data_IF_542599148904
#
_entry.id   IF_542599148904
#
_cell.length_a   1.000
_cell.length_b   1.000
_cell.length_c   1.000
_cell.angle_alpha   90.00
_cell.angle_beta   90.00
_cell.angle_gamma   90.00
#
_symmetry.space_group_name_H-M   'P 1'
#
loop_
_entity.id
_entity.type
_entity.pdbx_description
1 polymer ?
#
# COMPACT_ATOMS: atom_id res chain seq x y z
N UNK A 1 4.11 5.50 11.45
CA UNK A 1 4.61 5.79 12.85
C UNK A 1 6.02 6.54 12.48
N UNK A 2 6.16 7.32 13.75
CA UNK A 2 7.82 7.92 14.17
C UNK A 2 8.98 6.71 14.08
N UNK A 3 9.53 6.59 13.54
CA UNK A 3 10.92 5.60 13.62
C UNK A 3 11.01 4.65 12.61
N UNK A 4 9.17 4.61 11.51
CA UNK A 4 9.50 3.96 10.25
C UNK A 4 8.79 4.89 9.18
N UNK A 5 10.08 5.99 8.81
CA UNK A 5 9.75 6.74 7.78
C UNK A 5 10.09 6.01 6.46
N UNK A 6 9.79 6.32 5.28
CA UNK A 6 10.12 6.50 4.02
C UNK A 6 11.74 6.87 3.61
N UNK A 7 12.73 6.46 3.25
CA UNK A 7 13.54 6.82 2.94
C UNK A 7 13.72 8.12 2.70
N UNK A 8 14.65 9.48 3.31
CA UNK A 8 14.31 10.21 2.74
C UNK A 8 14.61 10.57 1.54
N UNK A 9 15.78 10.18 0.38
CA UNK A 9 16.49 10.24 -0.33
C UNK A 9 15.59 9.40 -1.54
N UNK A 10 14.46 8.61 -1.20
CA UNK A 10 13.47 8.19 -2.26
C UNK A 10 12.38 9.58 -2.29
N UNK A 11 11.67 10.12 -1.48
CA UNK A 11 10.83 11.22 -1.42
C UNK A 11 11.51 12.42 -1.42
N UNK A 12 12.93 12.58 -1.65
CA UNK A 12 13.39 13.79 -2.03
C UNK A 12 13.60 13.82 -3.53
N UNK A 13 13.88 12.31 -4.43
CA UNK A 13 13.94 12.24 -5.65
C UNK A 13 12.51 11.69 -6.10
N UNK A 14 11.13 11.54 -5.33
CA UNK A 14 10.18 11.65 -6.14
C UNK A 14 9.83 13.07 -5.96
N UNK A 15 9.73 14.28 -5.27
CA UNK A 15 9.68 15.52 -5.36
C UNK A 15 10.14 16.31 -6.25
N UNK A 16 11.33 15.87 -6.62
CA UNK A 16 12.64 16.37 -7.45
C UNK A 16 11.52 16.16 -9.06
N UNK A 17 11.22 14.81 -9.44
CA UNK A 17 10.58 14.79 -10.54
C UNK A 17 9.19 15.03 -10.79
N UNK A 18 8.91 16.10 -10.08
CA UNK A 18 7.62 16.73 -9.93
C UNK A 18 6.09 15.77 -9.00
N UNK A 19 6.57 14.99 -8.11
CA UNK A 19 6.00 14.30 -7.10
C UNK A 19 5.13 15.32 -6.39
N UNK A 20 4.04 15.28 -5.72
CA UNK A 20 3.35 16.08 -4.51
C UNK A 20 3.56 14.76 -3.63
N UNK A 21 4.25 14.71 -2.76
CA UNK A 21 4.16 13.99 -1.52
C UNK A 21 4.22 14.77 -0.14
N UNK A 22 3.11 14.34 0.70
CA UNK A 22 2.89 14.71 1.85
C UNK A 22 2.97 13.52 2.89
N UNK A 23 3.78 13.65 3.53
CA UNK A 23 3.72 12.87 5.19
C UNK A 23 3.22 13.71 6.10
N UNK A 24 2.22 11.76 6.76
CA UNK A 24 1.59 12.58 7.80
C UNK A 24 1.50 11.24 8.72
N UNK A 25 1.59 11.19 10.11
CA UNK A 25 1.69 10.14 10.98
C UNK A 25 -0.07 10.07 11.40
N UNK A 26 -1.01 10.83 11.15
CA UNK A 26 -2.47 10.73 11.31
C UNK A 26 -2.68 9.73 9.64
N UNK A 27 -3.44 8.66 9.84
CA UNK A 27 -4.00 7.77 9.11
C UNK A 27 -5.18 8.13 8.33
N UNK A 28 -6.30 8.63 9.55
CA UNK A 28 -7.50 9.43 9.02
C UNK A 28 -7.19 10.74 7.81
N UNK A 29 -5.95 11.68 7.82
CA UNK A 29 -5.91 12.61 7.57
C UNK A 29 -5.31 12.76 5.92
N UNK A 30 -4.49 11.46 6.35
CA UNK A 30 -3.87 10.52 4.95
C UNK A 30 -4.99 9.96 4.03
N UNK A 31 -6.24 9.29 4.51
CA UNK A 31 -7.01 8.89 3.85
C UNK A 31 -8.21 9.55 3.11
N UNK A 32 -8.09 10.75 4.00
CA UNK A 32 -9.26 11.98 3.46
C UNK A 32 -9.01 12.25 2.20
N UNK A 33 -10.19 11.97 1.52
CA UNK A 33 -10.17 12.08 -0.08
C UNK A 33 -9.29 11.39 -1.09
N UNK A 34 -8.49 10.25 -0.35
CA UNK A 34 -7.73 9.42 -1.18
C UNK A 34 -8.68 8.82 -1.91
N UNK A 35 -8.05 8.78 -3.37
CA UNK A 35 -8.85 7.33 -4.28
C UNK A 35 -8.33 6.23 -4.42
N UNK A 36 -7.38 5.77 -3.60
CA UNK A 36 -6.94 4.69 -3.37
C UNK A 36 -6.08 4.96 -2.26
N UNK A 37 -6.31 3.46 -1.13
CA UNK A 37 -5.33 3.56 -0.48
C UNK A 37 -4.68 1.87 -0.31
N UNK A 38 -3.41 2.39 0.15
CA UNK A 38 -2.47 1.12 -0.25
C UNK A 38 -1.46 0.94 0.75
N UNK A 39 -1.51 -0.43 1.34
CA UNK A 39 -0.57 -0.59 2.97
C UNK A 39 0.12 -2.15 2.19
N UNK A 40 1.07 -2.51 2.95
CA UNK A 40 1.93 -3.75 2.64
C UNK A 40 1.92 -4.17 4.40
N UNK A 41 2.49 -5.53 3.98
CA UNK A 41 2.81 -6.48 5.19
C UNK A 41 3.97 -5.13 6.47
N UNK A 42 3.24 -5.18 7.67
CA UNK A 42 3.98 -4.82 8.64
C UNK A 42 5.56 -5.92 9.25
N UNK A 43 5.65 -6.95 9.29
CA UNK A 43 6.52 -7.80 9.49
C UNK A 43 6.48 -8.90 8.60
N UNK A 44 7.46 -8.99 7.81
CA UNK A 44 8.96 -9.52 6.57
C UNK A 44 9.22 -10.79 7.62
N UNK A 45 9.27 -12.26 6.50
CA UNK A 45 10.01 -13.08 7.08
C UNK A 45 10.98 -12.96 7.64
N UNK A 46 11.40 -13.37 9.06
CA UNK A 46 12.73 -13.42 10.04
C UNK A 46 13.05 -12.04 10.90
N UNK A 47 12.26 -10.87 11.04
CA UNK A 47 12.16 -9.90 11.86
C UNK A 47 12.20 -10.09 13.01
N UNK A 48 13.24 -9.49 13.86
CA UNK A 48 12.99 -9.61 15.30
C UNK A 48 12.38 -8.53 15.70
N UNK A 49 11.70 -8.56 16.59
CA UNK A 49 10.89 -7.41 17.78
C UNK A 49 9.59 -7.32 17.11
N UNK A 50 9.25 -8.69 16.40
CA UNK A 50 7.52 -8.19 15.53
C UNK A 50 6.83 -7.15 15.88
N UNK A 51 6.65 -7.58 17.63
CA UNK A 51 5.46 -7.52 18.33
C UNK A 51 5.46 -6.42 18.62
N UNK A 52 6.78 -5.36 18.80
CA UNK A 52 7.03 -3.92 18.72
C UNK A 52 6.82 -3.06 17.52
N UNK A 53 6.86 -3.31 16.59
CA UNK A 53 6.45 -2.68 15.54
C UNK A 53 5.23 -3.00 15.11
N UNK A 54 4.65 -3.92 15.56
CA UNK A 54 2.73 -4.10 15.15
C UNK A 54 2.17 -3.62 15.77
N UNK A 55 2.83 -3.54 17.45
CA UNK A 55 1.77 -2.42 18.12
C UNK A 55 2.15 -0.94 17.42
N UNK A 56 3.28 -0.79 17.10
CA UNK A 56 3.33 1.01 16.64
C UNK A 56 2.48 1.41 15.32
N UNK A 57 2.34 0.08 14.54
CA UNK A 57 1.95 0.10 13.26
C UNK A 57 0.32 0.03 13.24
N UNK A 58 -0.81 -0.57 14.30
CA UNK A 58 -2.05 -1.09 14.90
C UNK A 58 -3.04 0.69 14.47
N UNK A 59 -2.14 1.66 14.68
CA UNK A 59 -3.10 2.85 14.71
C UNK A 59 -3.34 3.26 12.76
N UNK A 60 -2.39 2.10 11.86
CA UNK A 60 -2.65 3.18 10.27
C UNK A 60 -3.29 1.31 9.83
N UNK A 61 -3.54 0.42 10.55
CA UNK A 61 -4.51 -0.46 10.08
C UNK A 61 -5.30 -0.31 9.14
N UNK A 62 -5.96 -0.65 7.64
CA UNK A 62 -6.26 -0.15 7.27
C UNK A 62 -7.92 -1.26 7.59
N UNK A 63 -9.09 -0.13 7.97
CA UNK A 63 -10.51 -0.93 8.59
C UNK A 63 -11.37 -0.02 7.58
N UNK A 64 -12.44 -0.79 7.77
CA UNK A 64 -13.57 -0.43 6.57
C UNK A 64 -14.00 1.20 7.42
N UNK A 65 -13.87 1.72 8.82
CA UNK A 65 -13.58 2.92 9.16
C UNK A 65 -12.74 3.76 8.84
N UNK A 66 -11.59 3.78 8.20
CA UNK A 66 -10.63 4.23 7.55
C UNK A 66 -10.99 4.71 6.25
N UNK A 67 -11.32 3.34 5.55
CA UNK A 67 -11.86 3.16 4.00
C UNK A 67 -12.99 3.98 4.11
N UNK A 68 -13.64 4.75 4.78
CA UNK A 68 -15.05 5.09 5.25
C UNK A 68 -14.55 6.80 4.74
N UNK A 69 -13.14 7.03 5.08
CA UNK A 69 -12.55 8.61 4.88
C UNK A 69 -12.27 8.59 3.96
N UNK A 70 -12.02 8.04 3.00
CA UNK A 70 -11.67 7.64 1.72
C UNK A 70 -12.35 8.81 0.21
N UNK A 71 -12.32 8.55 -1.07
CA UNK A 71 -12.69 9.31 -1.77
C UNK A 71 -13.92 7.99 -1.97
N UNK A 72 -15.68 8.50 -2.58
CA UNK A 72 -16.56 7.66 -2.79
C UNK A 72 -16.08 6.69 -4.18
N UNK A 73 -15.98 5.57 -3.93
CA UNK A 73 -15.59 4.56 -4.54
C UNK A 73 -13.87 4.41 -4.82
N UNK A 74 -13.30 4.95 -3.75
CA UNK A 74 -11.76 4.91 -3.76
C UNK A 74 -11.89 2.60 -3.60
N UNK A 75 -10.66 2.90 -4.25
CA UNK A 75 -9.75 1.16 -4.24
C UNK A 75 -8.72 1.15 -2.92
N UNK A 76 -8.95 0.07 -2.90
CA UNK A 76 -7.83 -0.94 -1.77
C UNK A 76 -6.88 -1.67 -2.56
N UNK A 77 -5.68 -1.73 -2.10
CA UNK A 77 -4.70 -2.20 -3.28
C UNK A 77 -3.53 -3.12 -1.82
N UNK A 78 -3.03 -4.35 -1.88
CA UNK A 78 -2.09 -4.79 -1.37
C UNK A 78 -1.03 -5.40 -2.23
N UNK A 79 0.11 -5.59 -1.74
CA UNK A 79 0.94 -6.54 -2.75
C UNK A 79 1.11 -7.98 -1.93
N UNK A 80 0.46 -8.58 -2.36
CA UNK A 80 0.68 -9.78 -2.35
C UNK A 80 2.04 -10.40 -1.33
N UNK A 81 2.02 -11.55 -0.29
CA UNK A 81 0.66 -12.01 0.85
C UNK A 81 0.31 -10.82 1.91
N UNK A 82 -0.71 -11.15 2.35
CA UNK A 82 -1.22 -10.27 3.04
C UNK A 82 -1.38 -10.71 4.67
N UNK A 83 -1.13 -10.16 6.03
CA UNK A 83 -1.89 -10.96 7.16
C UNK A 83 -3.09 -10.04 7.47
N UNK A 84 -4.21 -10.72 7.05
CA UNK A 84 -5.65 -10.48 7.85
C UNK A 84 -5.64 -9.74 9.32
N UNK A 85 -6.41 -8.93 10.10
CA UNK A 85 -5.76 -8.39 10.79
C UNK A 85 -4.92 -7.62 11.67
N UNK A 86 -3.74 -7.47 10.82
CA UNK A 86 -2.48 -6.81 11.09
C UNK A 86 -2.85 -5.92 10.23
N UNK A 87 -1.95 -5.67 9.03
CA UNK A 87 -2.30 -4.32 8.41
C UNK A 87 -3.49 -4.08 7.54
N UNK A 88 -4.67 -5.28 7.64
CA UNK A 88 -6.25 -4.83 6.92
C UNK A 88 -6.76 -5.62 7.72
N UNK A 89 -7.90 -5.55 7.66
CA UNK A 89 -8.99 -6.48 8.17
C UNK A 89 -9.62 -7.35 7.25
N UNK A 90 -10.29 -8.36 7.36
CA UNK A 90 -10.93 -9.25 6.37
C UNK A 90 -12.25 -8.36 5.88
N UNK A 91 -13.02 -7.22 6.04
CA UNK A 91 -14.34 -6.73 5.56
C UNK A 91 -13.51 -5.77 4.62
N UNK A 92 -12.15 -5.76 4.85
CA UNK A 92 -11.44 -4.56 3.46
C UNK A 92 -10.67 -5.51 2.34
N UNK A 93 -9.91 -6.30 2.73
CA UNK A 93 -9.42 -7.08 1.61
C UNK A 93 -10.21 -7.76 1.01
N UNK A 94 -11.32 -8.34 1.76
CA UNK A 94 -12.30 -9.44 0.85
C UNK A 94 -13.70 -8.48 0.24
N UNK A 95 -13.39 -7.22 0.68
CA UNK A 95 -14.97 -6.40 0.80
C UNK A 95 -14.58 -6.01 -1.10
N UNK A 96 -16.16 -5.33 -1.06
CA UNK A 96 -16.35 -4.99 -2.82
C UNK A 96 -15.29 -3.53 -3.65
N UNK A 97 -14.58 -3.59 -2.28
CA UNK A 97 -13.61 -2.10 -2.69
C UNK A 97 -12.21 -2.43 -3.18
N UNK A 98 -11.97 -4.05 -2.58
CA UNK A 98 -10.37 -4.37 -2.74
C UNK A 98 -10.27 -4.59 -4.50
N UNK A 99 -9.34 -4.51 -4.74
CA UNK A 99 -8.85 -4.56 -6.23
C UNK A 99 -7.60 -5.49 -5.69
N UNK A 100 -6.79 -6.36 -4.73
CA UNK A 100 -5.95 -7.47 -4.68
C UNK A 100 -5.70 -8.17 -5.55
N UNK A 101 -7.04 -8.93 -5.84
CA UNK A 101 -6.99 -9.65 -7.11
C UNK A 101 -6.69 -9.71 -8.39
N UNK A 102 -6.86 -8.48 -8.83
CA UNK A 102 -6.46 -7.63 -10.05
C UNK A 102 -5.79 -7.34 -9.93
N UNK A 103 -5.06 -6.90 -8.99
CA UNK A 103 -3.57 -6.53 -8.59
C UNK A 103 -2.80 -7.71 -8.91
N UNK A 104 -2.70 -8.66 -8.64
CA UNK A 104 -1.82 -9.62 -8.63
C UNK A 104 -2.08 -10.94 -10.02
N UNK A 105 -3.18 -10.52 -10.50
CA UNK A 105 -3.11 -10.94 -11.84
C UNK A 105 -2.15 -10.09 -12.85
N UNK A 106 -2.40 -8.43 -12.72
CA UNK A 106 -1.98 -7.67 -13.62
C UNK A 106 -0.56 -7.88 -12.97
N UNK A 107 0.14 -8.45 -12.48
CA UNK A 107 1.91 -8.87 -12.60
C UNK A 107 1.93 -9.45 -13.64
N UNK A 108 1.09 -10.40 -14.18
CA UNK A 108 1.81 -11.29 -15.41
C UNK A 108 1.48 -10.68 -16.45
N UNK A 109 0.43 -9.98 -16.60
CA UNK A 109 0.21 -9.12 -18.07
C UNK A 109 1.31 -7.74 -17.76
N UNK A 110 1.59 -7.19 -17.08
CA UNK A 110 2.19 -5.87 -17.05
C UNK A 110 3.69 -6.92 -16.98
N UNK A 111 4.43 -7.95 -16.30
CA UNK A 111 6.07 -7.72 -16.97
C UNK A 111 5.65 -9.13 -17.89
N UNK A 112 5.30 -9.67 -18.83
CA UNK A 112 4.92 -10.06 -20.20
C UNK A 112 5.33 -8.94 -20.97
N UNK A 113 4.37 -7.97 -20.47
CA UNK A 113 4.72 -6.66 -21.45
C UNK A 113 6.23 -6.04 -21.33
N UNK A 114 7.08 -5.33 -19.99
CA UNK A 114 8.23 -5.64 -20.17
C UNK A 114 9.60 -6.60 -20.60
N UNK A 115 9.38 -8.00 -20.55
CA UNK A 115 9.61 -9.10 -21.14
C UNK A 115 9.64 -8.51 -22.97
N UNK A 116 8.59 -8.45 -23.29
CA UNK A 116 8.54 -8.34 -24.53
C UNK A 116 9.33 -6.66 -24.95
N UNK A 117 9.16 -5.79 -24.43
CA UNK A 117 10.02 -4.77 -24.87
C UNK A 117 11.64 -4.61 -24.35
N UNK A 118 12.42 -5.29 -23.28
CA UNK A 118 13.25 -5.90 -23.05
C UNK A 118 14.09 -6.84 -24.53
N UNK A 119 13.33 -7.28 -25.05
CA UNK A 119 13.51 -8.31 -26.22
C UNK A 119 13.41 -7.48 -27.22
N UNK A 120 13.21 -6.52 -27.41
CA UNK A 120 12.70 -5.47 -28.47
C UNK A 120 11.18 -5.63 -29.33
N UNK A 121 10.39 -6.54 -28.88
CA UNK A 121 9.23 -6.96 -29.56
C UNK A 121 8.18 -6.51 -29.11
N UNK A 122 8.51 -4.86 -27.75
CA UNK A 122 7.27 -3.92 -28.09
C UNK A 122 8.42 -2.71 -28.19
N UNK A 123 7.46 -1.91 -29.45
CA UNK A 123 8.14 -0.29 -29.96
C UNK A 123 7.65 0.62 -28.50
#
# INVERSE_FOLDING_TARGET
>A
PEGYDPDPAVVAAARGRGGDIRLSRDPVETAAGADVIVTDTWISMGQAHAEAKLAAMMPFQVTEALMAKAAPGAAFLHCLPAHRGEEVVDAVIDGPQSLIWDEAENRLHAQKAVLLWCMGKLA
#
